data_IF_160106791840
#
_entry.id   IF_160106791840
#
_cell.length_a   1.000
_cell.length_b   1.000
_cell.length_c   1.000
_cell.angle_alpha   90.00
_cell.angle_beta   90.00
_cell.angle_gamma   90.00
#
_symmetry.space_group_name_H-M   'P 1'
#
loop_
_entity.id
_entity.type
_entity.pdbx_description
1 polymer ?
#
# COMPACT_ATOMS: atom_id res chain seq x y z
N UNK A 1 -17.25 -10.70 39.34
CA UNK A 1 -16.41 -11.83 39.00
C UNK A 1 -16.98 -12.99 38.81
N UNK A 2 -17.32 -14.14 39.74
CA UNK A 2 -17.42 -15.49 39.85
C UNK A 2 -18.62 -15.60 38.48
N UNK A 3 -19.31 -14.80 38.41
CA UNK A 3 -20.40 -14.69 36.73
C UNK A 3 -19.91 -14.99 35.81
N UNK A 4 -18.58 -13.65 35.67
CA UNK A 4 -17.81 -13.72 34.26
C UNK A 4 -16.69 -15.06 33.51
N UNK A 5 -16.58 -15.60 35.10
CA UNK A 5 -15.77 -16.65 34.10
C UNK A 5 -16.38 -17.70 34.10
N UNK A 6 -17.69 -17.99 34.61
CA UNK A 6 -18.61 -19.34 34.26
C UNK A 6 -18.91 -19.52 32.92
N UNK A 7 -19.45 -17.92 32.31
CA UNK A 7 -19.79 -18.03 31.11
C UNK A 7 -18.66 -18.52 30.06
N UNK A 8 -17.29 -17.57 30.15
CA UNK A 8 -15.87 -18.13 29.15
C UNK A 8 -15.42 -19.63 29.34
N UNK A 9 -15.73 -20.45 30.64
CA UNK A 9 -15.68 -21.35 30.54
C UNK A 9 -16.81 -22.75 29.66
N UNK A 10 -17.98 -21.76 29.87
CA UNK A 10 -18.82 -22.59 29.06
C UNK A 10 -18.69 -22.46 27.49
N UNK A 11 -18.36 -21.28 27.32
CA UNK A 11 -18.32 -20.53 26.11
C UNK A 11 -16.58 -21.55 25.03
N UNK A 12 -15.48 -21.77 26.21
CA UNK A 12 -14.67 -22.64 25.81
C UNK A 12 -14.54 -23.57 25.88
N UNK A 13 -15.39 -24.60 26.56
CA UNK A 13 -16.15 -25.90 26.61
C UNK A 13 -16.94 -26.19 24.40
N UNK A 14 -17.91 -25.14 24.70
CA UNK A 14 -18.98 -25.49 23.54
C UNK A 14 -18.09 -25.65 22.22
N UNK A 15 -17.14 -24.84 22.05
CA UNK A 15 -16.26 -24.19 21.09
C UNK A 15 -15.16 -25.41 21.13
N UNK A 16 -14.65 -26.20 21.86
CA UNK A 16 -13.86 -27.32 22.32
C UNK A 16 -15.04 -28.52 21.92
N UNK A 17 -16.36 -28.75 22.14
CA UNK A 17 -17.26 -30.11 21.50
C UNK A 17 -17.47 -29.65 20.12
N UNK A 18 -17.85 -28.37 19.79
CA UNK A 18 -17.72 -28.04 18.29
C UNK A 18 -16.54 -28.60 17.38
N UNK A 19 -15.39 -28.55 18.05
CA UNK A 19 -14.13 -28.71 17.13
C UNK A 19 -14.23 -30.39 17.28
N UNK A 20 -14.08 -30.81 18.37
CA UNK A 20 -14.15 -32.29 18.93
C UNK A 20 -15.26 -33.10 17.36
N UNK A 21 -16.43 -32.33 17.32
CA UNK A 21 -17.58 -32.84 16.30
C UNK A 21 -17.15 -32.90 14.67
N UNK A 22 -16.28 -31.95 14.18
CA UNK A 22 -15.57 -31.38 13.13
C UNK A 22 -14.60 -32.87 12.76
N UNK A 23 -14.13 -33.35 13.65
CA UNK A 23 -13.06 -34.26 13.73
C UNK A 23 -13.04 -35.94 13.65
N UNK A 24 -14.53 -36.20 13.62
CA UNK A 24 -14.97 -37.39 13.36
C UNK A 24 -14.84 -38.04 11.99
N UNK A 25 -13.85 -38.54 11.05
CA UNK A 25 -13.67 -39.02 9.63
C UNK A 25 -14.70 -40.17 10.49
N UNK A 26 -15.48 -39.96 9.03
CA UNK A 26 -16.54 -40.93 8.85
C UNK A 26 -15.89 -41.97 9.11
N UNK A 27 -16.60 -43.44 9.91
CA UNK A 27 -16.36 -45.19 10.14
C UNK A 27 -16.24 -45.40 8.70
N UNK A 28 -15.15 -46.00 8.22
CA UNK A 28 -15.53 -46.36 6.93
C UNK A 28 -16.17 -47.97 7.03
N UNK A 29 -17.33 -48.10 6.29
CA UNK A 29 -17.95 -49.47 6.01
C UNK A 29 -16.54 -50.38 5.49
N UNK A 30 -16.55 -51.66 6.61
CA UNK A 30 -15.47 -52.42 6.32
C UNK A 30 -15.35 -53.31 5.48
N UNK A 31 -15.72 -52.45 4.10
CA UNK A 31 -16.60 -53.51 2.74
C UNK A 31 -15.57 -52.67 1.66
N UNK A 32 -15.36 -51.31 1.57
CA UNK A 32 -14.71 -50.57 0.47
C UNK A 32 -13.33 -50.35 0.61
N UNK A 33 -12.42 -51.02 -0.44
CA UNK A 33 -11.14 -50.76 -0.69
C UNK A 33 -11.13 -49.23 -0.84
N UNK A 34 -11.79 -48.15 -0.98
CA UNK A 34 -11.34 -46.53 -1.34
C UNK A 34 -12.09 -46.10 -0.42
N UNK A 35 -11.25 -45.09 0.31
CA UNK A 35 -11.87 -43.88 1.44
C UNK A 35 -12.91 -43.10 0.74
N UNK A 36 -13.77 -42.98 0.96
CA UNK A 36 -14.77 -42.07 0.32
C UNK A 36 -13.94 -40.52 0.41
N UNK A 37 -14.38 -39.76 -0.68
CA UNK A 37 -13.73 -38.43 -1.01
C UNK A 37 -14.42 -37.35 0.07
N UNK A 38 -13.57 -36.57 1.04
CA UNK A 38 -14.61 -35.21 1.42
C UNK A 38 -14.12 -34.06 0.37
N UNK A 39 -13.68 -32.76 1.05
CA UNK A 39 -13.29 -31.58 0.46
C UNK A 39 -12.69 -31.87 -0.36
N UNK A 40 -11.77 -32.28 0.01
CA UNK A 40 -10.25 -32.42 -0.65
C UNK A 40 -10.70 -33.47 -1.17
N UNK A 41 -9.90 -34.18 -2.57
CA UNK A 41 -9.56 -35.38 -3.04
C UNK A 41 -8.27 -36.03 -2.68
N UNK A 42 -8.33 -37.52 -1.80
CA UNK A 42 -7.49 -37.92 -0.56
C UNK A 42 -6.36 -38.58 -1.62
N UNK A 43 -6.42 -38.04 -3.46
CA UNK A 43 -5.04 -38.04 -4.12
C UNK A 43 -4.11 -36.79 -4.09
N UNK A 44 -5.08 -35.50 -3.50
CA UNK A 44 -4.71 -34.58 -3.02
C UNK A 44 -3.16 -34.73 -1.75
N UNK A 45 -4.02 -35.30 -0.78
CA UNK A 45 -3.44 -36.04 0.44
C UNK A 45 -2.22 -36.72 -0.23
N UNK A 46 -2.56 -37.99 -0.74
CA UNK A 46 -1.39 -38.68 -1.27
C UNK A 46 -0.17 -38.01 -1.32
N UNK A 47 -0.37 -36.83 -2.99
CA UNK A 47 0.57 -36.13 -2.96
C UNK A 47 1.30 -35.31 -2.50
N UNK A 48 0.76 -34.42 -1.30
CA UNK A 48 1.44 -34.07 0.12
C UNK A 48 2.61 -34.82 1.05
N UNK A 49 1.92 -35.88 0.80
CA UNK A 49 3.08 -36.69 1.74
C UNK A 49 4.64 -37.38 0.75
N UNK A 50 4.44 -36.64 -0.58
CA UNK A 50 5.56 -37.16 -1.50
C UNK A 50 6.05 -35.95 -1.55
N UNK A 51 5.38 -34.41 -1.29
CA UNK A 51 6.82 -33.20 -1.76
C UNK A 51 7.96 -33.71 -0.44
N UNK A 52 9.33 -33.42 -1.18
CA UNK A 52 10.42 -33.35 -0.46
C UNK A 52 10.79 -32.47 -0.45
N UNK A 53 10.59 -30.88 -1.13
CA UNK A 53 11.44 -29.56 -0.24
C UNK A 53 12.80 -29.69 -0.77
N UNK A 54 12.77 -29.99 -2.07
CA UNK A 54 14.49 -30.28 -2.15
C UNK A 54 15.19 -29.00 -2.11
N UNK A 55 14.50 -27.72 -2.28
CA UNK A 55 14.83 -26.28 -2.00
C UNK A 55 15.03 -26.01 -0.57
N UNK A 56 14.39 -26.42 0.06
CA UNK A 56 14.20 -26.14 1.81
C UNK A 56 15.93 -26.35 2.53
N UNK A 57 16.08 -25.54 2.98
CA UNK A 57 17.82 -25.21 3.54
C UNK A 57 18.39 -26.70 4.31
N UNK A 58 17.29 -27.09 5.11
CA UNK A 58 17.77 -28.43 6.18
C UNK A 58 17.83 -29.61 4.82
N UNK A 59 17.06 -29.66 3.54
CA UNK A 59 17.32 -30.94 2.60
C UNK A 59 17.56 -30.95 1.64
N UNK A 60 18.20 -29.61 1.38
CA UNK A 60 19.12 -29.10 0.13
C UNK A 60 20.56 -29.72 -0.09
N UNK A 61 20.90 -30.33 -0.82
CA UNK A 61 22.36 -30.86 -1.21
C UNK A 61 23.39 -29.65 -1.29
N UNK A 62 22.62 -28.10 -1.43
CA UNK A 62 23.86 -27.17 -1.13
C UNK A 62 23.85 -27.06 0.23
N UNK A 63 24.92 -27.27 0.91
CA UNK A 63 25.55 -27.03 2.14
C UNK A 63 26.25 -25.77 2.53
N UNK A 64 26.91 -24.83 0.87
CA UNK A 64 27.37 -23.54 1.13
C UNK A 64 25.77 -22.65 1.20
N UNK A 65 25.70 -21.75 2.29
CA UNK A 65 24.27 -21.13 2.52
C UNK A 65 24.38 -19.70 1.68
N UNK A 66 25.54 -18.85 1.00
CA UNK A 66 25.30 -18.15 -0.22
C UNK A 66 25.31 -18.99 -1.49
N UNK A 67 25.84 -20.21 -2.01
CA UNK A 67 25.36 -20.68 -2.78
C UNK A 67 23.85 -21.15 -3.06
N UNK A 68 23.27 -21.86 -2.04
CA UNK A 68 22.02 -22.43 -1.15
C UNK A 68 21.10 -20.98 -1.63
N UNK A 69 21.46 -19.75 -0.98
CA UNK A 69 20.51 -18.19 -0.97
C UNK A 69 20.54 -18.21 -2.57
N UNK A 70 21.36 -17.93 -3.38
CA UNK A 70 21.55 -17.53 -4.96
C UNK A 70 20.77 -18.89 -5.64
N UNK A 71 20.57 -20.07 -5.72
CA UNK A 71 19.88 -20.89 -6.18
C UNK A 71 18.43 -21.11 -6.11
N UNK A 72 18.09 -21.23 -4.46
CA UNK A 72 16.95 -20.75 -3.85
C UNK A 72 16.30 -19.28 -4.15
N UNK A 73 16.63 -18.37 -4.52
CA UNK A 73 16.54 -17.49 -4.91
C UNK A 73 15.95 -17.10 -6.94
N UNK A 74 17.29 -17.99 -7.47
CA UNK A 74 16.92 -18.05 -8.73
C UNK A 74 15.93 -18.94 -8.68
N UNK A 75 15.24 -19.92 -8.07
CA UNK A 75 13.99 -21.06 -8.05
C UNK A 75 12.75 -20.20 -7.82
N UNK A 76 12.63 -18.97 -7.23
CA UNK A 76 11.63 -18.30 -6.40
C UNK A 76 11.32 -17.43 -8.00
N UNK A 77 12.20 -16.89 -8.46
CA UNK A 77 12.51 -15.79 -9.80
C UNK A 77 11.70 -16.90 -11.01
N UNK A 78 12.15 -17.88 -11.05
CA UNK A 78 11.89 -19.43 -12.19
C UNK A 78 10.09 -19.19 -12.27
N UNK A 79 9.67 -19.42 -10.83
CA UNK A 79 8.06 -19.81 -10.44
C UNK A 79 7.81 -18.56 -10.31
N UNK A 80 7.91 -17.11 -10.49
CA UNK A 80 7.45 -15.95 -10.99
C UNK A 80 7.09 -15.35 -12.06
N UNK A 81 6.56 -14.52 -12.76
CA UNK A 81 6.12 -13.91 -13.63
C UNK A 81 7.60 -13.22 -14.19
N UNK A 82 7.98 -13.22 -15.67
CA UNK A 82 8.87 -12.44 -15.99
C UNK A 82 8.60 -10.79 -15.79
N UNK A 83 9.87 -10.35 -14.92
CA UNK A 83 9.45 -8.91 -14.24
C UNK A 83 9.20 -7.72 -15.80
N UNK A 84 8.53 -6.69 -15.31
CA UNK A 84 7.53 -6.15 -15.52
C UNK A 84 9.19 -5.29 -16.10
N UNK A 85 9.11 -4.13 -17.28
CA UNK A 85 10.06 -3.21 -17.54
C UNK A 85 10.42 -2.53 -16.74
N UNK A 86 11.76 -2.01 -16.31
CA UNK A 86 11.73 -0.82 -15.15
C UNK A 86 11.51 0.38 -15.96
N UNK A 87 11.29 1.46 -15.36
CA UNK A 87 11.22 2.69 -15.95
C UNK A 87 12.69 3.06 -16.45
N UNK A 88 12.57 4.04 -17.31
CA UNK A 88 13.52 4.92 -17.76
C UNK A 88 14.18 6.00 -16.64
N UNK A 89 13.12 6.20 -15.53
CA UNK A 89 13.23 7.24 -14.74
C UNK A 89 12.12 7.07 -13.55
N UNK A 90 12.29 7.49 -12.46
CA UNK A 90 11.83 7.19 -11.60
C UNK A 90 10.59 8.44 -11.92
N UNK A 91 11.45 10.28 -12.42
CA UNK A 91 10.35 10.62 -12.39
C UNK A 91 8.54 10.97 -11.12
N UNK A 92 9.84 11.18 -10.33
CA UNK A 92 8.92 11.63 -8.86
C UNK A 92 8.48 12.92 -8.90
N UNK A 93 7.38 12.94 -8.11
CA UNK A 93 6.40 14.23 -8.16
C UNK A 93 5.59 14.35 -6.81
N UNK A 94 5.75 15.16 -5.96
CA UNK A 94 5.52 15.55 -5.07
C UNK A 94 3.49 16.10 -5.00
N UNK A 95 3.20 15.48 -4.84
CA UNK A 95 1.74 15.78 -4.84
C UNK A 95 0.93 16.35 -3.84
N UNK A 96 1.23 16.37 -2.82
CA UNK A 96 0.98 16.96 -1.54
C UNK A 96 2.20 16.71 -0.03
N UNK A 97 2.22 17.73 1.01
CA UNK A 97 2.94 18.00 2.33
C UNK A 97 2.00 18.53 3.39
N UNK A 98 2.90 17.56 4.28
CA UNK A 98 2.45 18.07 5.61
C UNK A 98 3.39 17.76 6.56
N UNK A 99 3.97 18.84 7.40
CA UNK A 99 4.28 18.40 8.09
C UNK A 99 3.73 18.16 9.51
N UNK A 100 4.62 17.11 10.33
CA UNK A 100 4.13 16.22 12.19
C UNK A 100 5.17 16.83 12.76
N UNK A 101 4.75 15.98 13.75
CA UNK A 101 5.62 16.00 14.84
C UNK A 101 6.89 15.37 14.85
N UNK A 102 8.22 15.96 14.09
CA UNK A 102 9.44 15.25 14.00
C UNK A 102 9.54 14.80 12.74
N UNK A 103 9.13 14.98 11.86
CA UNK A 103 9.09 14.62 10.72
C UNK A 103 8.03 15.26 9.61
N UNK A 104 8.38 15.07 8.32
CA UNK A 104 7.60 15.47 7.24
C UNK A 104 7.15 14.80 6.24
N UNK A 105 5.68 14.38 6.09
CA UNK A 105 5.16 13.20 5.02
C UNK A 105 4.59 13.98 3.75
N UNK A 106 4.92 13.10 2.93
CA UNK A 106 4.71 13.65 1.89
C UNK A 106 3.99 12.25 1.42
N UNK A 107 2.95 12.99 0.27
CA UNK A 107 2.27 12.02 -0.77
C UNK A 107 2.98 12.14 -2.01
N UNK A 108 3.21 11.34 -2.98
CA UNK A 108 4.44 11.19 -3.75
C UNK A 108 3.34 10.52 -5.04
N UNK A 109 3.97 10.68 -6.03
CA UNK A 109 3.84 9.94 -7.75
C UNK A 109 4.89 9.29 -8.31
N UNK A 110 5.29 8.33 -8.42
CA UNK A 110 6.75 8.01 -9.04
C UNK A 110 6.49 7.02 -10.00
N UNK A 111 7.03 6.53 -11.21
CA UNK A 111 7.05 5.59 -12.06
C UNK A 111 7.47 4.51 -11.74
N UNK A 112 6.70 2.77 -11.38
CA UNK A 112 7.06 2.05 -10.80
C UNK A 112 7.81 1.04 -11.67
N UNK A 113 7.73 0.77 -12.95
CA UNK A 113 7.82 0.27 -14.10
C UNK A 113 8.07 0.84 -15.38
N UNK A 114 7.74 0.41 -16.43
CA UNK A 114 7.93 1.29 -18.03
C UNK A 114 6.34 1.51 -18.42
N UNK A 115 5.94 1.00 -17.47
CA UNK A 115 4.20 1.25 -17.97
C UNK A 115 2.98 1.71 -17.04
N UNK A 116 3.32 1.77 -16.02
CA UNK A 116 2.50 2.21 -14.24
C UNK A 116 3.45 3.16 -13.56
N UNK A 117 2.78 4.27 -13.24
CA UNK A 117 2.84 5.35 -12.17
C UNK A 117 2.00 4.90 -10.73
N UNK A 118 2.39 5.23 -9.80
CA UNK A 118 1.65 4.65 -8.71
C UNK A 118 2.19 5.93 -7.67
N UNK A 119 1.17 6.07 -6.54
CA UNK A 119 1.25 6.80 -5.27
C UNK A 119 1.98 6.48 -4.25
N UNK A 120 2.56 7.12 -3.34
CA UNK A 120 2.94 6.53 -2.39
C UNK A 120 3.00 7.44 -1.29
N UNK A 121 3.33 6.87 0.03
CA UNK A 121 3.53 8.30 1.30
C UNK A 121 5.17 7.68 1.80
N UNK A 122 5.78 9.08 1.73
CA UNK A 122 7.06 9.50 1.95
C UNK A 122 7.33 10.20 2.96
N UNK A 123 7.98 9.60 4.10
CA UNK A 123 7.86 10.24 5.46
C UNK A 123 9.79 10.55 6.03
N UNK A 124 9.81 11.34 5.89
CA UNK A 124 11.16 12.28 6.32
C UNK A 124 11.40 13.13 7.51
N UNK A 125 12.30 12.25 8.48
CA UNK A 125 12.73 12.51 9.35
C UNK A 125 13.04 13.97 9.40
N UNK A 126 12.64 15.01 10.54
CA UNK A 126 12.89 16.69 10.67
C UNK A 126 14.97 16.42 10.92
N UNK A 127 15.44 17.61 10.30
CA UNK A 127 16.74 17.47 10.41
C UNK A 127 17.87 17.55 9.24
N UNK A 128 18.99 17.05 9.21
CA UNK A 128 19.63 17.79 7.56
C UNK A 128 19.40 16.88 6.86
N UNK A 129 18.81 16.00 6.20
CA UNK A 129 17.80 15.49 5.50
C UNK A 129 16.87 16.28 4.93
N UNK A 130 16.17 17.48 5.34
CA UNK A 130 15.16 18.30 5.16
C UNK A 130 16.19 19.43 4.19
N UNK A 131 17.38 19.68 4.64
CA UNK A 131 18.46 20.60 4.23
C UNK A 131 18.48 20.09 3.16
N UNK A 132 19.23 18.97 2.70
CA UNK A 132 19.34 18.36 1.93
C UNK A 132 18.79 18.28 0.62
N UNK A 133 17.17 17.85 0.76
CA UNK A 133 15.86 17.79 -0.40
C UNK A 133 15.70 19.28 -0.47
N UNK A 134 15.86 20.56 0.38
CA UNK A 134 15.46 21.74 0.23
C UNK A 134 16.99 22.48 -0.59
N UNK A 135 17.70 22.00 -0.91
CA UNK A 135 19.33 22.67 -1.16
C UNK A 135 19.16 21.92 -3.23
N UNK A 136 18.45 20.68 -3.10
CA UNK A 136 18.40 20.11 -4.31
C UNK A 136 17.14 21.28 -5.31
N UNK A 137 16.10 21.18 -4.59
CA UNK A 137 15.09 21.45 -5.39
C UNK A 137 15.24 23.03 -5.95
N UNK A 138 16.27 23.49 -4.63
CA UNK A 138 16.63 24.98 -5.73
C UNK A 138 17.13 25.09 -6.40
N UNK A 139 17.52 24.50 -7.19
CA UNK A 139 18.55 23.87 -8.20
C UNK A 139 17.89 23.65 -9.54
N UNK A 140 17.26 22.94 -9.61
CA UNK A 140 16.29 22.25 -10.65
C UNK A 140 14.71 22.80 -11.24
N UNK A 141 14.96 23.88 -11.60
CA UNK A 141 13.34 24.70 -12.04
C UNK A 141 13.47 24.08 -13.85
N UNK A 142 14.26 22.85 -14.30
CA UNK A 142 14.18 22.18 -15.23
C UNK A 142 14.77 21.25 -15.50
N UNK A 143 13.79 20.01 -15.70
CA UNK A 143 13.93 18.61 -15.86
C UNK A 143 15.20 17.96 -16.05
N UNK A 144 15.82 17.57 -15.08
CA UNK A 144 16.94 16.46 -15.57
C UNK A 144 17.84 15.55 -14.02
N UNK A 145 16.42 15.44 -13.02
CA UNK A 145 16.48 14.52 -11.37
C UNK A 145 16.56 13.28 -11.93
N UNK A 146 17.66 12.75 -12.54
CA UNK A 146 17.69 11.15 -12.42
C UNK A 146 19.13 10.51 -12.33
N UNK A 147 20.19 11.18 -12.40
CA UNK A 147 21.03 10.57 -12.65
C UNK A 147 22.77 11.12 -12.07
N UNK A 148 23.01 12.41 -11.08
CA UNK A 148 23.78 13.18 -10.99
C UNK A 148 23.94 12.90 -9.60
N UNK A 149 23.73 12.72 -8.78
CA UNK A 149 23.69 12.84 -7.07
C UNK A 149 24.28 11.76 -6.54
N UNK A 150 25.13 11.15 -6.97
CA UNK A 150 25.90 9.85 -6.45
C UNK A 150 27.33 10.83 -5.93
N UNK A 151 27.44 11.63 -6.39
CA UNK A 151 29.43 11.91 -6.01
C UNK A 151 29.52 12.77 -5.00
N UNK A 152 28.80 13.46 -4.42
CA UNK A 152 29.00 15.24 -3.55
C UNK A 152 28.76 14.97 -1.92
N UNK A 153 27.90 14.01 -1.81
CA UNK A 153 27.11 14.00 -0.47
C UNK A 153 27.52 12.98 0.25
N UNK A 154 29.45 12.81 0.53
CA UNK A 154 29.86 12.15 1.53
C UNK A 154 30.11 13.19 3.05
N UNK A 155 29.28 14.20 3.46
CA UNK A 155 29.41 14.94 4.21
C UNK A 155 27.60 15.32 5.68
N UNK A 156 26.90 14.69 4.40
CA UNK A 156 25.73 14.71 5.75
C UNK A 156 25.14 13.55 6.70
N UNK A 157 24.88 13.38 7.34
CA UNK A 157 24.52 11.92 7.92
C UNK A 157 23.22 11.29 7.03
N UNK A 158 23.16 10.35 6.36
CA UNK A 158 22.69 9.65 5.63
C UNK A 158 21.32 9.26 6.43
N UNK A 159 20.29 8.91 6.76
CA UNK A 159 18.90 8.22 7.53
C UNK A 159 18.76 6.57 7.07
N UNK A 160 18.98 5.81 7.68
CA UNK A 160 18.44 4.77 7.54
C UNK A 160 16.70 5.01 6.74
N UNK A 161 16.54 3.81 6.22
CA UNK A 161 15.02 3.42 5.54
C UNK A 161 14.30 2.36 5.63
N UNK A 162 13.00 2.39 5.88
CA UNK A 162 12.28 1.05 6.01
C UNK A 162 10.97 1.33 4.64
N UNK A 163 10.75 0.42 4.03
CA UNK A 163 9.80 0.27 3.73
C UNK A 163 8.77 -0.92 4.39
N UNK A 164 7.53 -0.22 4.55
CA UNK A 164 6.72 -0.42 5.41
C UNK A 164 5.33 -0.84 4.73
N UNK A 165 5.36 -2.06 4.62
CA UNK A 165 4.33 -3.01 3.56
C UNK A 165 2.81 -3.47 3.91
N UNK A 166 1.77 -2.92 3.97
CA UNK A 166 0.35 -3.32 4.86
C UNK A 166 0.20 -4.94 4.73
N UNK A 167 -0.44 -4.83 5.30
CA UNK A 167 -1.50 -6.44 5.25
C UNK A 167 -2.57 -6.63 4.55
N UNK A 168 -3.11 -7.84 4.49
CA UNK A 168 -3.96 -8.17 3.42
C UNK A 168 -5.55 -7.52 4.19
N UNK A 169 -5.85 -8.41 4.97
CA UNK A 169 -7.37 -7.96 6.23
C UNK A 169 -8.34 -8.37 5.37
N UNK A 170 -8.76 -8.95 4.26
CA UNK A 170 -9.74 -9.10 3.58
C UNK A 170 -10.11 -7.28 3.33
N UNK A 171 -9.18 -6.66 3.29
CA UNK A 171 -9.83 -4.84 3.81
C UNK A 171 -9.36 -4.64 2.37
N UNK A 172 -9.54 -4.21 1.31
CA UNK A 172 -9.09 -3.46 -0.35
C UNK A 172 -9.50 -2.33 -0.21
N UNK A 173 -10.22 -1.50 0.27
CA UNK A 173 -10.19 0.27 0.17
C UNK A 173 -8.90 0.42 0.85
N UNK A 174 -8.29 0.52 1.98
CA UNK A 174 -7.37 1.22 2.38
C UNK A 174 -6.07 0.11 1.97
N UNK A 175 -4.85 0.68 1.71
CA UNK A 175 -3.60 -0.03 1.84
C UNK A 175 -2.54 0.58 2.25
N UNK A 176 -2.11 1.86 1.72
CA UNK A 176 -0.85 2.40 2.62
C UNK A 176 -1.38 3.05 4.14
N UNK A 177 -2.36 3.44 3.74
CA UNK A 177 -2.85 4.38 4.58
C UNK A 177 -3.36 3.31 6.03
N UNK A 178 -2.99 1.84 5.61
CA UNK A 178 -2.96 1.01 7.25
C UNK A 178 -1.65 1.17 7.74
N UNK A 179 -0.55 1.69 6.79
CA UNK A 179 0.94 1.63 7.72
C UNK A 179 1.31 3.51 8.40
N UNK A 180 1.04 3.99 7.50
CA UNK A 180 0.94 5.64 7.40
C UNK A 180 -0.38 6.26 7.40
N UNK A 181 -0.62 6.76 8.70
CA UNK A 181 -2.11 8.33 8.50
C UNK A 181 -1.62 8.81 7.47
N UNK A 182 -3.03 8.70 6.80
CA UNK A 182 -3.24 9.39 5.57
C UNK A 182 -3.74 10.57 5.78
N UNK A 183 -3.23 11.38 4.84
CA UNK A 183 -3.55 12.99 4.22
C UNK A 183 -4.02 13.72 3.14
N UNK A 184 -4.38 14.48 2.83
CA UNK A 184 -4.90 14.59 1.21
C UNK A 184 -4.92 15.59 0.93
N UNK A 185 -4.25 15.94 -0.49
CA UNK A 185 -4.03 17.25 -0.94
C UNK A 185 -5.16 18.52 -1.32
N UNK A 186 -4.74 19.54 -1.12
CA UNK A 186 -6.15 20.42 -1.17
C UNK A 186 -7.22 19.83 -2.80
N UNK A 187 -6.83 19.43 -3.35
CA UNK A 187 -7.32 18.99 -4.67
C UNK A 187 -8.03 17.59 -4.44
N UNK A 188 -7.48 16.58 -3.46
CA UNK A 188 -8.09 15.43 -3.05
C UNK A 188 -9.21 16.26 -2.13
N UNK A 189 -9.78 16.83 -0.96
CA UNK A 189 -10.42 18.18 -0.35
C UNK A 189 -11.35 18.62 -1.44
N UNK A 190 -11.21 18.79 -2.94
CA UNK A 190 -11.53 19.43 -3.66
C UNK A 190 -12.02 20.95 -3.16
N UNK A 191 -10.51 21.48 -2.71
CA UNK A 191 -10.18 23.04 -2.55
C UNK A 191 -9.47 23.31 -4.21
N UNK A 192 -10.00 23.60 -5.08
CA UNK A 192 -9.61 23.71 -6.01
C UNK A 192 -8.84 25.64 -5.79
N UNK A 193 -7.28 25.86 -6.48
CA UNK A 193 -7.18 26.91 -6.39
C UNK A 193 -7.62 28.14 -7.04
N UNK A 194 -7.84 27.66 -8.49
CA UNK A 194 -8.83 28.25 -9.18
C UNK A 194 -10.30 29.12 -8.62
N UNK A 195 -10.73 28.39 -7.85
CA UNK A 195 -12.46 29.06 -7.67
C UNK A 195 -12.05 30.02 -6.40
N UNK A 196 -11.32 29.51 -5.72
CA UNK A 196 -11.09 30.72 -4.92
C UNK A 196 -10.36 32.03 -5.46
N UNK A 197 -9.71 32.12 -6.25
CA UNK A 197 -9.17 33.73 -6.47
C UNK A 197 -10.07 33.80 -7.95
N UNK A 198 -10.96 33.34 -8.42
CA UNK A 198 -11.66 33.25 -9.79
C UNK A 198 -13.22 34.00 -9.08
N UNK A 199 -13.05 33.44 -7.66
CA UNK A 199 -14.38 34.54 -6.53
C UNK A 199 -14.15 35.43 -6.15
N UNK A 200 -12.84 35.83 -5.86
CA UNK A 200 -12.32 36.84 -5.62
C UNK A 200 -12.33 37.91 -6.36
N UNK A 201 -11.91 37.77 -7.71
CA UNK A 201 -11.78 38.49 -8.63
C UNK A 201 -13.57 38.71 -9.46
N UNK A 202 -13.87 37.66 -9.47
CA UNK A 202 -15.36 37.79 -9.90
C UNK A 202 -15.73 38.48 -8.56
N UNK A 203 -16.15 38.82 -7.57
CA UNK A 203 -16.71 39.63 -6.28
C UNK A 203 -15.67 40.80 -6.56
N UNK A 204 -15.11 41.41 -7.27
CA UNK A 204 -14.61 42.37 -7.29
C UNK A 204 -14.93 43.14 -8.74
N UNK A 205 -14.75 42.47 -9.67
CA UNK A 205 -15.51 42.66 -10.84
C UNK A 205 -17.49 42.82 -11.01
N UNK A 206 -18.08 42.55 -9.70
CA UNK A 206 -19.65 42.55 -9.77
C UNK A 206 -19.55 43.05 -8.54
N UNK A 207 -18.48 44.44 -8.22
CA UNK A 207 -18.69 45.42 -7.52
C UNK A 207 -18.42 46.69 -8.27
N UNK A 208 -17.66 47.00 -9.39
CA UNK A 208 -18.13 47.32 -10.58
C UNK A 208 -18.67 47.25 -11.75
N UNK A 209 -19.77 46.03 -11.72
CA UNK A 209 -20.52 46.05 -12.85
C UNK A 209 -22.03 46.45 -12.33
N UNK A 210 -22.34 46.75 -11.07
CA UNK A 210 -23.78 47.24 -10.55
C UNK A 210 -24.20 47.95 -11.65
N UNK A 211 -24.04 48.52 -12.78
CA UNK A 211 -24.51 49.81 -13.54
C UNK A 211 -25.05 49.11 -14.92
N UNK A 212 -25.18 47.69 -14.69
CA UNK A 212 -25.84 47.62 -15.91
C UNK A 212 -26.91 46.42 -16.23
N UNK A 213 -28.66 46.31 -15.73
CA UNK A 213 -29.41 45.55 -16.27
C UNK A 213 -30.22 45.45 -16.80
N UNK A 214 -30.01 44.35 -17.67
CA UNK A 214 -31.34 44.08 -18.51
C UNK A 214 -30.79 42.71 -19.21
N UNK A 215 -30.05 41.41 -19.30
CA UNK A 215 -29.73 40.46 -20.21
C UNK A 215 -29.67 38.59 -19.53
N UNK A 216 -30.11 39.19 -17.91
CA UNK A 216 -29.20 37.82 -16.88
C UNK A 216 -30.35 37.06 -16.80
N UNK A 217 -31.25 36.27 -17.12
CA UNK A 217 -32.22 35.70 -17.11
C UNK A 217 -31.99 33.94 -17.36
N UNK A 218 -31.01 33.91 -18.04
CA UNK A 218 -30.65 32.67 -18.78
C UNK A 218 -29.59 32.12 -18.18
N UNK A 219 -28.10 33.22 -18.37
CA UNK A 219 -26.95 32.94 -17.96
C UNK A 219 -27.24 32.49 -16.65
N UNK A 220 -27.95 33.17 -15.44
CA UNK A 220 -28.14 32.68 -13.72
C UNK A 220 -28.25 31.39 -13.53
N UNK A 221 -29.02 30.37 -14.55
CA UNK A 221 -29.97 29.36 -14.17
C UNK A 221 -28.33 28.15 -14.81
N UNK A 222 -27.79 28.81 -15.65
CA UNK A 222 -26.58 27.36 -15.95
C UNK A 222 -25.50 28.07 -15.21
N UNK A 223 -25.11 29.08 -14.80
CA UNK A 223 -23.93 28.76 -13.75
C UNK A 223 -24.75 28.74 -12.15
N UNK A 224 -25.89 28.93 -12.15
CA UNK A 224 -26.15 28.16 -10.08
C UNK A 224 -26.60 26.94 -10.57
N UNK A 225 -26.67 25.48 -11.68
CA UNK A 225 -26.54 24.51 -11.94
C UNK A 225 -24.88 24.42 -12.24
N UNK A 226 -24.41 24.93 -12.55
CA UNK A 226 -22.90 24.79 -12.52
C UNK A 226 -22.39 24.67 -11.25
N UNK A 227 -22.71 25.83 -10.49
CA UNK A 227 -21.83 25.92 -9.43
C UNK A 227 -22.84 24.87 -7.95
N UNK A 228 -23.84 24.01 -8.29
CA UNK A 228 -24.48 23.38 -7.11
C UNK A 228 -23.73 22.03 -7.63
N UNK A 229 -23.34 21.52 -8.89
CA UNK A 229 -22.38 20.53 -9.52
C UNK A 229 -20.86 20.31 -9.10
N UNK A 230 -20.58 21.38 -8.97
CA UNK A 230 -19.29 22.16 -8.03
C UNK A 230 -19.51 21.78 -7.00
N UNK A 231 -20.20 22.06 -5.81
CA UNK A 231 -20.25 21.56 -4.76
C UNK A 231 -20.31 20.63 -4.65
N UNK A 232 -21.29 19.60 -5.06
CA UNK A 232 -21.68 18.35 -4.84
C UNK A 232 -20.34 17.54 -4.89
N UNK A 233 -19.75 17.64 -6.18
CA UNK A 233 -18.36 17.03 -5.92
C UNK A 233 -17.27 16.93 -5.05
N UNK A 234 -17.33 18.35 -4.78
CA UNK A 234 -16.95 18.90 -3.40
C UNK A 234 -16.93 18.05 -2.14
N UNK A 235 -18.40 17.84 -1.83
CA UNK A 235 -18.80 17.25 -0.76
C UNK A 235 -18.51 16.19 -1.19
N UNK A 236 -18.92 15.23 -2.21
CA UNK A 236 -18.36 13.65 -2.46
C UNK A 236 -16.87 13.33 -2.16
N UNK A 237 -16.09 14.20 -2.43
CA UNK A 237 -14.23 14.37 -2.11
C UNK A 237 -14.06 13.96 -0.96
N UNK A 238 -14.66 15.39 -0.21
CA UNK A 238 -14.75 15.23 1.21
C UNK A 238 -15.60 13.99 1.98
N UNK A 239 -16.37 13.88 1.76
CA UNK A 239 -17.08 12.41 2.64
C UNK A 239 -16.03 11.56 2.00
N UNK A 240 -15.47 11.20 0.76
CA UNK A 240 -14.82 10.08 0.93
C UNK A 240 -13.17 10.26 1.49
N UNK A 241 -12.48 11.47 1.35
CA UNK A 241 -11.54 11.70 2.13
C UNK A 241 -11.47 11.37 3.76
N UNK A 242 -12.87 11.84 4.55
CA UNK A 242 -13.18 11.07 5.70
C UNK A 242 -13.61 9.68 5.71
N UNK A 243 -14.32 9.28 5.15
CA UNK A 243 -14.21 7.75 4.95
C UNK A 243 -12.69 6.72 5.07
N UNK A 244 -11.97 7.28 4.58
CA UNK A 244 -10.87 6.65 4.32
C UNK A 244 -9.81 6.93 6.20
N UNK A 245 -9.64 8.25 6.03
CA UNK A 245 -9.21 8.35 7.66
C UNK A 245 -10.23 7.91 8.89
N UNK A 246 -11.13 7.42 8.61
CA UNK A 246 -12.17 7.02 9.90
C UNK A 246 -11.90 5.46 9.76
N UNK A 247 -11.87 4.64 8.73
CA UNK A 247 -11.46 3.63 8.56
C UNK A 247 -9.58 3.40 8.73
N UNK A 248 -9.01 3.89 8.35
CA UNK A 248 -7.30 4.19 8.48
C UNK A 248 -7.47 3.69 10.33
N UNK A 249 -8.06 4.65 10.84
CA UNK A 249 -8.00 4.50 12.15
C UNK A 249 -8.75 3.87 13.02
N UNK A 250 -9.94 2.89 12.55
CA UNK A 250 -10.43 2.16 13.04
C UNK A 250 -9.41 0.95 12.57
N UNK A 251 -8.50 0.72 11.80
CA UNK A 251 -7.93 -0.55 11.40
C UNK A 251 -6.58 -0.11 12.37
N UNK A 252 -6.08 0.38 12.21
CA UNK A 252 -4.93 0.77 13.21
C UNK A 252 -4.93 0.55 14.60
N UNK A 253 -6.57 1.44 15.71
CA UNK A 253 -6.93 1.18 16.64
C UNK A 253 -6.98 -0.46 16.96
N UNK A 254 -7.94 -1.25 16.12
CA UNK A 254 -7.78 -2.53 16.12
C UNK A 254 -6.78 -3.38 16.12
N UNK A 255 -5.65 -3.32 15.24
CA UNK A 255 -4.61 -4.32 15.07
C UNK A 255 -3.22 -3.79 15.59
N UNK A 256 -3.30 -2.70 15.36
CA UNK A 256 -2.02 -1.84 15.76
C UNK A 256 -1.74 -1.54 16.93
N UNK A 257 -2.26 -1.47 17.90
CA UNK A 257 -3.06 -0.70 18.95
C UNK A 257 -2.18 0.73 19.30
N UNK A 258 -3.56 1.39 17.75
CA UNK A 258 -3.59 2.67 17.97
C UNK A 258 -2.19 3.48 17.09
N UNK A 259 -1.12 2.46 16.78
CA UNK A 259 -0.15 3.88 16.27
C UNK A 259 0.00 3.07 14.50
N UNK A 260 0.56 4.11 13.91
CA UNK A 260 0.60 4.04 12.56
C UNK A 260 2.30 3.65 12.75
N UNK A 261 2.38 2.30 12.08
CA UNK A 261 3.80 1.74 12.30
C UNK A 261 4.57 2.89 11.67
N UNK A 262 4.48 3.47 10.37
CA UNK A 262 5.24 3.92 9.44
C UNK A 262 5.50 5.65 10.61
N UNK A 263 4.55 6.04 10.89
CA UNK A 263 4.50 7.22 11.33
C UNK A 263 5.75 7.31 12.97
N UNK A 264 5.61 6.06 13.82
CA UNK A 264 6.03 5.55 15.05
C UNK A 264 7.53 5.76 13.97
N UNK A 265 7.90 5.20 12.83
CA UNK A 265 9.35 4.67 12.96
C UNK A 265 9.81 6.21 12.35
N UNK A 266 9.23 6.84 11.72
CA UNK A 266 9.50 8.55 11.24
C UNK A 266 9.91 9.24 11.92
N UNK A 267 9.09 9.21 13.45
CA UNK A 267 9.67 9.93 14.62
C UNK A 267 11.15 9.39 15.15
N UNK A 268 11.49 8.63 15.27
CA UNK A 268 12.90 7.57 15.04
C UNK A 268 13.98 7.88 14.75
N UNK A 269 13.52 8.58 13.49
CA UNK A 269 14.97 8.97 12.68
C UNK A 269 14.66 7.81 11.28
N UNK A 270 14.20 7.18 10.53
CA UNK A 270 14.02 6.13 9.66
C UNK A 270 13.18 6.91 8.49
N UNK A 271 13.39 7.02 7.24
CA UNK A 271 12.71 7.43 6.30
C UNK A 271 11.67 6.36 5.79
N UNK A 272 10.97 6.83 5.64
CA UNK A 272 9.34 6.17 5.62
C UNK A 272 8.93 5.30 3.80
N UNK A 273 8.86 4.73 3.45
CA UNK A 273 8.01 4.34 2.22
C UNK A 273 7.08 3.11 2.51
N UNK A 274 5.75 3.28 2.20
CA UNK A 274 4.64 3.02 1.72
C UNK A 274 3.93 3.12 0.15
N UNK A 275 3.46 1.37 -0.20
CA UNK A 275 2.69 1.62 -1.34
C UNK A 275 1.34 0.79 -1.14
N UNK A 276 0.83 1.31 -1.81
CA UNK A 276 -0.69 0.14 -2.08
C UNK A 276 -0.46 -0.77 -3.21
N UNK A 277 -0.25 -2.08 -2.51
CA UNK A 277 -0.48 -3.60 -3.22
C UNK A 277 -1.18 -3.45 -4.52
N UNK A 278 -1.11 -4.18 -5.72
CA UNK A 278 -2.01 -4.14 -6.61
C UNK A 278 -3.29 -4.45 -5.64
N UNK A 279 -4.25 -3.80 -6.62
CA UNK A 279 -5.49 -3.85 -6.28
C UNK A 279 -6.48 -3.42 -4.69
N UNK A 280 -5.10 -3.32 -3.94
CA UNK A 280 -5.48 -2.08 -2.59
C UNK A 280 -5.56 -0.51 -2.36
N UNK A 281 -6.07 0.08 -1.69
CA UNK A 281 -6.29 1.62 -1.60
C UNK A 281 -6.21 2.24 -2.72
N UNK A 282 -5.34 3.24 -3.13
CA UNK A 282 -5.75 3.98 -4.63
C UNK A 282 -5.73 3.20 -5.89
N UNK A 283 -4.82 2.22 -5.76
CA UNK A 283 -5.13 1.10 -6.70
C UNK A 283 -6.32 0.07 -7.15
N UNK A 284 -6.55 0.20 -6.33
CA UNK A 284 -8.00 -0.11 -6.45
C UNK A 284 -9.76 0.24 -6.19
N UNK A 285 -9.62 1.64 -5.39
CA UNK A 285 -11.17 1.86 -5.05
C UNK A 285 -11.29 2.84 -6.18
N UNK A 286 -10.63 3.28 -7.51
CA UNK A 286 -11.46 3.81 -8.56
C UNK A 286 -12.05 2.81 -9.34
N UNK A 287 -11.34 1.41 -9.56
CA UNK A 287 -12.02 0.28 -9.88
C UNK A 287 -13.07 -0.73 -8.99
N UNK A 288 -13.53 0.01 -8.14
CA UNK A 288 -14.31 -0.59 -7.01
C UNK A 288 -14.11 -2.02 -7.07
N UNK A 289 -12.56 -2.13 -6.84
CA UNK A 289 -11.93 -3.61 -6.56
C UNK A 289 -12.75 -4.20 -5.01
N UNK A 290 -13.30 -5.30 -5.52
CA UNK A 290 -13.69 -5.66 -3.71
C UNK A 290 -13.28 -7.30 -3.70
N UNK A 291 -13.75 -7.93 -2.71
CA UNK A 291 -12.91 -9.51 -2.12
C UNK A 291 -13.35 -10.78 -3.63
N UNK A 292 -14.50 -10.14 -4.40
CA UNK A 292 -14.97 -10.99 -5.50
C UNK A 292 -14.14 -10.63 -6.62
N UNK A 293 -13.63 -9.65 -6.64
CA UNK A 293 -12.28 -9.18 -7.87
C UNK A 293 -10.98 -9.60 -8.28
N UNK A 294 -10.96 -9.44 -6.64
CA UNK A 294 -9.48 -9.86 -6.17
C UNK A 294 -9.50 -11.38 -6.58
N UNK A 295 -10.47 -12.39 -5.93
CA UNK A 295 -10.57 -13.81 -6.35
C UNK A 295 -10.37 -14.12 -7.57
N UNK A 296 -11.27 -13.70 -8.62
CA UNK A 296 -11.42 -13.74 -9.57
C UNK A 296 -10.06 -13.78 -10.51
N UNK A 297 -9.32 -12.57 -10.19
CA UNK A 297 -8.04 -12.19 -10.97
C UNK A 297 -6.98 -13.38 -10.34
N UNK A 298 -6.92 -13.47 -9.06
CA UNK A 298 -6.31 -14.29 -8.48
C UNK A 298 -6.50 -16.02 -9.29
N UNK A 299 -7.52 -16.38 -9.26
CA UNK A 299 -7.55 -17.70 -9.56
C UNK A 299 -7.15 -17.75 -11.35
N UNK A 300 -7.67 -16.66 -12.06
CA UNK A 300 -7.11 -16.63 -13.46
C UNK A 300 -5.72 -16.43 -13.44
N UNK A 301 -4.84 -16.13 -12.39
CA UNK A 301 -3.53 -16.11 -12.61
C UNK A 301 -3.02 -17.35 -12.39
N UNK A 302 -3.76 -18.07 -11.10
CA UNK A 302 -3.28 -19.44 -11.16
C UNK A 302 -3.64 -20.67 -12.32
N UNK A 303 -4.76 -20.32 -13.08
CA UNK A 303 -4.87 -20.71 -14.04
C UNK A 303 -3.66 -20.75 -15.26
N UNK A 304 -3.27 -19.72 -15.06
CA UNK A 304 -1.90 -19.50 -16.38
C UNK A 304 0.02 -19.89 -15.91
N UNK A 305 -0.60 -20.65 -14.22
CA UNK A 305 0.38 -20.90 -13.35
C UNK A 305 1.52 -20.22 -13.08
N UNK A 306 1.12 -18.99 -12.46
CA UNK A 306 1.50 -17.53 -11.63
C UNK A 306 0.48 -16.90 -10.39
N UNK A 307 1.28 -17.11 -9.71
CA UNK A 307 0.69 -16.10 -8.73
C UNK A 307 0.36 -14.85 -8.43
N UNK A 308 -0.58 -14.44 -7.87
CA UNK A 308 -0.79 -13.03 -8.04
C UNK A 308 0.39 -11.76 -7.09
N UNK A 309 0.53 -12.55 -5.96
CA UNK A 309 1.62 -11.91 -5.34
C UNK A 309 3.25 -11.75 -6.29
N UNK A 310 3.26 -12.29 -7.90
CA UNK A 310 4.73 -12.12 -8.33
C UNK A 310 4.94 -10.17 -8.86
N UNK A 311 3.25 -9.61 -8.97
CA UNK A 311 2.98 -8.25 -9.34
C UNK A 311 3.65 -7.49 -7.80
N UNK A 312 2.90 -7.94 -6.66
CA UNK A 312 3.41 -7.08 -5.44
C UNK A 312 4.86 -7.14 -5.29
N UNK A 313 5.16 -8.33 -5.44
CA UNK A 313 7.09 -8.56 -5.06
C UNK A 313 7.59 -7.54 -6.13
N UNK A 314 7.46 -7.69 -7.65
CA UNK A 314 8.43 -6.43 -8.43
C UNK A 314 8.25 -4.99 -7.78
N UNK A 315 6.94 -4.60 -7.86
CA UNK A 315 6.66 -3.29 -7.33
C UNK A 315 6.80 -2.87 -5.71
N UNK A 316 7.04 -3.92 -4.73
CA UNK A 316 8.17 -3.67 -3.83
C UNK A 316 9.66 -3.69 -4.29
N UNK A 317 10.40 -4.76 -4.59
CA UNK A 317 11.22 -4.49 -5.43
C UNK A 317 11.87 -3.13 -6.09
N UNK A 318 11.19 -2.78 -6.74
CA UNK A 318 11.10 -1.38 -7.45
C UNK A 318 10.82 -0.11 -6.49
N UNK A 319 10.02 -0.35 -5.30
CA UNK A 319 10.03 0.98 -4.13
C UNK A 319 11.26 0.58 -3.47
N UNK A 320 11.79 -0.08 -2.99
CA UNK A 320 12.92 -0.38 -2.02
C UNK A 320 14.07 0.37 -3.36
N UNK A 321 14.26 -0.10 -4.64
CA UNK A 321 15.31 0.60 -5.42
C UNK A 321 14.83 1.89 -5.39
N UNK A 322 13.77 2.73 -5.42
CA UNK A 322 13.53 3.93 -5.74
C UNK A 322 13.73 4.72 -4.41
N UNK A 323 13.45 4.34 -3.01
CA UNK A 323 14.00 4.32 -2.37
C UNK A 323 15.54 4.37 -1.55
N UNK A 324 16.06 3.59 -2.18
CA UNK A 324 17.49 3.32 -2.17
C UNK A 324 18.12 4.59 -3.10
N UNK A 325 17.74 5.41 -3.51
CA UNK A 325 18.37 6.39 -4.89
C UNK A 325 18.02 7.64 -4.55
N UNK A 326 17.02 7.87 -3.40
CA UNK A 326 16.82 8.96 -2.31
C UNK A 326 18.20 9.76 -1.83
N UNK A 327 18.39 10.87 -2.37
CA UNK A 327 19.69 11.29 -1.10
C UNK A 327 20.32 11.18 0.25
N UNK A 328 18.50 11.83 0.56
CA UNK A 328 18.79 11.22 2.25
C UNK A 328 19.06 9.71 2.68
N UNK A 329 18.89 8.90 1.99
CA UNK A 329 18.88 7.41 2.53
C UNK A 329 19.72 7.21 2.30
N UNK A 330 20.28 6.31 3.51
CA UNK A 330 21.46 5.16 3.21
C UNK A 330 21.32 4.09 2.94
N UNK A 331 22.10 3.68 1.49
CA UNK A 331 21.78 2.63 0.37
C UNK A 331 22.26 1.20 1.71
N UNK A 332 22.88 1.42 2.64
CA UNK A 332 22.98 0.23 3.12
C UNK A 332 22.75 0.07 5.04
N UNK A 333 21.43 0.71 4.90
CA UNK A 333 20.94 0.54 6.33
C UNK A 333 18.97 0.68 6.07
N UNK A 334 18.72 -0.24 4.81
CA UNK A 334 17.48 -0.56 4.11
C UNK A 334 16.85 -1.97 5.36
N UNK A 335 16.14 -1.75 5.67
CA UNK A 335 14.83 -2.42 6.21
C UNK A 335 13.18 -2.81 5.38
N UNK A 336 13.14 -3.50 6.08
CA UNK A 336 11.07 -3.57 5.41
C UNK A 336 10.51 -4.19 6.64
N UNK A 337 9.09 -4.02 6.89
CA UNK A 337 7.97 -3.91 8.10
C UNK A 337 7.05 -4.02 7.68
N UNK A 338 6.19 -5.79 8.06
CA UNK A 338 4.63 -5.59 7.62
C UNK A 338 4.10 -6.65 8.35
N UNK A 339 2.74 -7.01 8.00
CA UNK A 339 1.86 -7.84 8.93
C UNK A 339 1.15 -9.06 8.15
N UNK A 340 0.98 -9.88 8.08
CA UNK A 340 0.17 -10.89 7.65
C UNK A 340 0.91 -10.85 6.08
N UNK A 341 0.00 -10.61 5.01
CA UNK A 341 0.43 -10.10 3.41
C UNK A 341 1.41 -9.45 3.59
N UNK A 342 1.71 -8.51 4.53
CA UNK A 342 3.21 -7.35 4.70
C UNK A 342 4.26 -8.14 4.62
N UNK A 343 4.25 -8.98 6.31
CA UNK A 343 5.35 -10.10 6.55
C UNK A 343 6.02 -10.60 5.18
N UNK A 344 4.95 -11.10 4.82
CA UNK A 344 5.04 -12.06 3.43
C UNK A 344 6.16 -11.73 2.44
N UNK A 345 5.39 -10.17 2.18
CA UNK A 345 5.84 -9.42 0.96
C UNK A 345 7.37 -8.65 1.46
N UNK A 346 7.87 -9.32 3.11
CA UNK A 346 8.91 -8.18 3.80
C UNK A 346 9.80 -9.52 3.22
N UNK A 347 9.55 -10.71 3.83
CA UNK A 347 10.70 -11.92 3.47
C UNK A 347 10.84 -12.21 1.85
N UNK A 348 10.03 -11.68 0.95
CA UNK A 348 9.97 -11.84 -0.58
C UNK A 348 11.14 -11.20 -0.97
N UNK A 349 11.65 -9.66 -0.36
CA UNK A 349 11.89 -8.75 -0.64
C UNK A 349 13.85 -9.22 -0.03
#
# INVERSE_FOLDING_TARGET
MKRIITYSIIALLQMSVAFAQVSQKPKLQKREKYEWEGEIPTYVEQLKKELTYPMAWGNSPIRNFKKWKKAAREKVFECMMTPPKAAAAWDMEVLGEEQRDGYKAQKIAFNINAYSRITAYLLIPDGEAEKILNAEAGKNSNAEVGLQLSAQNKKAGKFPAVVALHDHGAHLFIGKEKMIRPFFTKEEWGENKDISEAKTEAQNERKEALGERKGELKENKEESTANIKGENERRKKQALCQEILDDADAWVNQLYDGQYVGDYLAKHGYVVLSIDATMWGERGRKEGVDRNKYDLIAGNMMMLGRDLSAFMTYDDMASTEFLTSLPMVDAKRIGCVGCSMGAYRSWML
#
